data_IF_095607895726
#
_entry.id   IF_095607895726
#
_cell.length_a   1.000
_cell.length_b   1.000
_cell.length_c   1.000
_cell.angle_alpha   90.00
_cell.angle_beta   90.00
_cell.angle_gamma   90.00
#
_symmetry.space_group_name_H-M   'P 1'
#
loop_
_entity.id
_entity.type
_entity.pdbx_description
1 polymer ?
#
# COMPACT_ATOMS: atom_id res chain seq x y z
N UNK A 1 -9.81 10.49 -1.09
CA UNK A 1 -10.28 10.36 -1.80
C UNK A 1 -10.75 8.90 -1.14
N UNK A 2 -11.92 9.00 -1.43
CA UNK A 2 -13.09 8.22 -1.16
C UNK A 2 -13.30 7.05 -1.86
N UNK A 3 -12.36 6.97 -2.94
CA UNK A 3 -12.75 6.27 -4.36
C UNK A 3 -11.67 4.67 -4.37
N UNK A 4 -12.02 3.57 -4.30
CA UNK A 4 -10.89 2.16 -4.59
C UNK A 4 -9.96 2.68 -4.92
N UNK A 5 -8.48 2.14 -4.74
CA UNK A 5 -7.24 3.07 -5.13
C UNK A 5 -7.85 2.01 -7.06
N UNK A 6 -7.76 0.50 -7.04
CA UNK A 6 -7.57 0.50 -8.34
C UNK A 6 -9.18 0.86 -9.00
N UNK A 7 -10.06 1.16 -8.86
CA UNK A 7 -11.48 1.70 -8.94
C UNK A 7 -10.75 2.85 -9.77
N UNK A 8 -10.19 3.99 -9.13
CA UNK A 8 -9.34 5.10 -9.72
C UNK A 8 -9.01 4.46 -10.84
N UNK A 9 -7.51 4.29 -10.80
CA UNK A 9 -6.79 3.48 -11.97
C UNK A 9 -7.74 3.39 -13.30
N UNK A 10 -8.60 2.25 -13.02
CA UNK A 10 -9.40 2.03 -14.44
C UNK A 10 -10.17 3.28 -15.05
N UNK A 11 -10.59 4.06 -14.08
CA UNK A 11 -11.66 5.36 -14.47
C UNK A 11 -10.56 6.31 -15.19
N UNK A 12 -9.54 6.71 -14.30
CA UNK A 12 -8.45 7.46 -15.26
C UNK A 12 -7.81 6.78 -16.46
N UNK A 13 -7.82 5.50 -16.57
CA UNK A 13 -6.99 5.08 -17.72
C UNK A 13 -8.35 4.59 -18.96
N UNK A 14 -9.27 5.13 -18.69
CA UNK A 14 -10.39 5.06 -19.62
C UNK A 14 -10.43 6.40 -19.77
N UNK A 15 -10.37 7.56 -18.95
CA UNK A 15 -10.31 8.51 -19.13
C UNK A 15 -9.68 9.21 -20.33
N UNK A 16 -8.10 8.77 -19.74
CA UNK A 16 -7.10 8.88 -20.42
C UNK A 16 -6.90 8.58 -21.99
N UNK A 17 -7.46 7.26 -22.35
CA UNK A 17 -7.97 6.64 -23.84
C UNK A 17 -9.00 7.40 -24.72
N UNK A 18 -10.16 8.54 -23.61
CA UNK A 18 -11.03 8.87 -24.74
C UNK A 18 -10.61 10.15 -24.55
N UNK A 19 -9.25 10.94 -24.30
CA UNK A 19 -8.96 12.33 -24.83
C UNK A 19 -8.38 11.81 -25.66
N UNK A 20 -7.03 11.16 -25.33
CA UNK A 20 -5.68 10.46 -26.75
C UNK A 20 -5.11 10.53 -26.29
N UNK A 21 -3.53 10.59 -27.51
CA UNK A 21 -2.48 10.51 -27.38
C UNK A 21 -1.81 11.09 -26.69
N UNK A 22 -1.80 12.46 -26.94
CA UNK A 22 -0.76 13.02 -25.29
C UNK A 22 -0.81 12.92 -23.85
N UNK A 23 -2.24 12.30 -23.85
CA UNK A 23 -3.18 12.40 -21.77
C UNK A 23 -3.03 11.03 -21.98
N UNK A 24 -2.80 10.22 -22.44
CA UNK A 24 -2.67 8.51 -22.31
C UNK A 24 -1.19 8.52 -22.29
N UNK A 25 -0.28 9.06 -23.09
CA UNK A 25 1.02 8.86 -23.01
C UNK A 25 1.64 9.47 -21.61
N UNK A 26 0.72 10.85 -21.04
CA UNK A 26 1.51 10.96 -19.99
C UNK A 26 0.47 10.76 -19.18
N UNK A 27 -0.65 9.92 -18.85
CA UNK A 27 -0.96 8.86 -18.15
C UNK A 27 -0.11 7.85 -18.07
N UNK A 28 0.18 6.88 -18.54
CA UNK A 28 1.10 5.59 -19.01
C UNK A 28 2.12 6.18 -17.98
N UNK A 29 3.05 7.17 -18.44
CA UNK A 29 3.82 7.25 -18.19
C UNK A 29 3.82 7.72 -16.31
N UNK A 30 2.78 8.43 -15.43
CA UNK A 30 2.50 8.65 -14.67
C UNK A 30 2.32 7.13 -13.53
N UNK A 31 1.85 6.38 -14.45
CA UNK A 31 1.63 5.05 -13.72
C UNK A 31 2.61 4.22 -13.95
N UNK A 32 3.44 4.50 -15.09
CA UNK A 32 4.54 3.54 -14.96
C UNK A 32 5.67 3.99 -13.32
N UNK A 33 5.85 5.06 -13.59
CA UNK A 33 6.47 5.91 -12.06
C UNK A 33 6.17 5.69 -10.67
N UNK A 34 4.63 5.69 -10.45
CA UNK A 34 3.93 5.17 -9.70
C UNK A 34 3.51 3.35 -9.38
N UNK A 35 4.22 2.34 -10.48
CA UNK A 35 4.76 1.27 -10.12
C UNK A 35 5.78 0.84 -9.69
N UNK A 36 6.71 1.64 -10.31
CA UNK A 36 8.20 1.90 -9.59
C UNK A 36 8.19 2.39 -8.25
N UNK A 37 7.78 3.42 -7.92
CA UNK A 37 7.91 3.69 -6.79
C UNK A 37 7.19 2.68 -5.67
N UNK A 38 5.79 2.18 -5.97
CA UNK A 38 5.33 1.07 -5.13
C UNK A 38 6.21 -0.07 -5.70
N UNK A 39 7.11 -0.98 -6.49
CA UNK A 39 7.69 -1.81 -6.18
C UNK A 39 9.27 -1.41 -5.43
N UNK A 40 9.66 -0.43 -5.18
CA UNK A 40 10.78 0.13 -4.56
C UNK A 40 10.09 0.05 -2.66
N UNK A 41 9.30 0.44 -2.66
CA UNK A 41 8.08 0.92 -1.57
C UNK A 41 8.15 -0.82 -1.08
N UNK A 42 7.92 -1.41 -1.79
CA UNK A 42 7.82 -3.09 -1.27
C UNK A 42 8.93 -3.51 -1.19
N UNK A 43 9.75 -3.37 -1.90
CA UNK A 43 11.46 -3.76 -1.53
C UNK A 43 12.26 -3.73 -0.17
N UNK A 44 11.63 -1.98 -0.26
CA UNK A 44 12.03 -1.50 1.49
C UNK A 44 11.38 -2.06 2.46
N UNK A 45 10.08 -2.23 2.20
CA UNK A 45 9.30 -2.89 3.42
C UNK A 45 9.24 -4.30 3.78
N UNK A 46 9.86 -5.50 2.42
CA UNK A 46 10.41 -6.60 2.77
C UNK A 46 11.52 -6.89 3.12
N UNK A 47 12.80 -6.00 2.98
CA UNK A 47 14.02 -5.92 3.94
C UNK A 47 13.64 -5.11 5.78
N UNK A 48 12.39 -4.78 5.68
CA UNK A 48 12.50 -4.19 6.99
C UNK A 48 11.00 -5.03 8.13
N UNK A 49 10.37 -5.97 7.35
CA UNK A 49 10.06 -7.40 7.70
C UNK A 49 11.12 -8.29 8.15
N UNK A 50 12.21 -8.61 7.07
CA UNK A 50 13.25 -9.69 7.70
C UNK A 50 13.95 -9.35 8.74
N UNK A 51 14.27 -7.66 8.79
CA UNK A 51 14.56 -7.53 9.90
C UNK A 51 14.05 -7.44 11.45
N UNK A 52 12.53 -7.36 11.69
CA UNK A 52 11.55 -8.17 12.69
C UNK A 52 11.91 -9.01 13.25
N UNK A 53 11.68 -8.84 14.55
CA UNK A 53 11.55 -9.79 15.43
C UNK A 53 10.33 -11.28 14.82
N UNK A 54 10.65 -12.45 15.09
CA UNK A 54 10.15 -13.48 14.75
C UNK A 54 7.94 -13.05 14.68
N UNK A 55 8.06 -12.58 16.42
CA UNK A 55 6.46 -12.35 16.75
C UNK A 55 5.94 -11.03 16.07
N UNK A 56 7.04 -10.39 15.60
CA UNK A 56 6.76 -8.75 14.40
C UNK A 56 6.53 -8.85 13.27
N UNK A 57 7.15 -10.56 12.21
CA UNK A 57 6.98 -10.62 11.35
C UNK A 57 5.79 -11.68 11.36
N UNK A 58 5.41 -12.39 12.21
CA UNK A 58 4.29 -12.95 11.75
C UNK A 58 2.96 -12.28 11.86
N UNK A 59 2.70 -11.50 12.99
CA UNK A 59 2.25 -10.31 13.26
C UNK A 59 1.97 -9.79 11.70
N UNK A 60 2.64 -9.36 11.09
CA UNK A 60 2.90 -8.16 10.01
C UNK A 60 2.16 -9.69 8.49
N UNK A 61 2.99 -10.83 8.71
CA UNK A 61 2.46 -12.21 7.82
C UNK A 61 0.91 -12.21 7.80
N UNK A 62 0.32 -12.25 9.06
CA UNK A 62 -0.84 -12.50 9.36
C UNK A 62 -1.80 -12.08 8.83
N UNK A 63 -1.62 -10.42 9.38
CA UNK A 63 -2.56 -9.14 9.89
C UNK A 63 -2.55 -8.80 8.22
N UNK A 64 -1.22 -8.62 7.48
CA UNK A 64 -0.88 -8.00 6.86
C UNK A 64 -0.93 -6.26 6.71
N UNK A 65 -0.17 -5.92 7.93
CA UNK A 65 0.28 -4.33 8.59
C UNK A 65 0.61 -4.00 7.72
N UNK A 66 1.87 -4.26 7.26
CA UNK A 66 2.81 -3.11 6.63
C UNK A 66 3.09 -3.89 4.86
N UNK A 67 2.68 -4.46 4.69
CA UNK A 67 2.70 -5.15 3.70
C UNK A 67 0.88 -4.91 3.04
N UNK A 68 0.04 -5.07 3.05
CA UNK A 68 -0.97 -5.35 3.25
C UNK A 68 -1.63 -3.54 2.78
N UNK A 69 -0.78 -2.88 3.67
CA UNK A 69 -0.99 -1.00 3.16
C UNK A 69 -0.56 -0.71 1.33
N UNK A 70 -0.37 -1.12 0.85
CA UNK A 70 0.08 -0.40 -0.27
C UNK A 70 -0.60 -2.10 -1.49
N UNK A 71 -0.83 -3.00 -0.96
CA UNK A 71 -1.62 -3.58 -2.28
C UNK A 71 -2.61 -3.94 -2.53
N UNK A 72 -3.78 -3.34 -1.56
CA UNK A 72 -5.32 -3.31 -1.39
C UNK A 72 -5.70 -2.17 -2.60
N UNK A 73 -6.20 -2.86 -3.89
CA UNK A 73 -7.08 -2.10 -4.45
C UNK A 73 -8.45 -1.80 -4.34
N UNK A 74 -8.54 -2.68 -3.80
CA UNK A 74 -10.52 -2.92 -3.43
C UNK A 74 -10.84 -1.75 -2.21
N UNK A 75 -10.00 -1.09 -1.49
CA UNK A 75 -10.36 -0.13 -0.58
C UNK A 75 -10.17 1.21 -0.99
N UNK A 76 -10.22 2.18 -0.10
CA UNK A 76 -10.28 3.37 -0.17
C UNK A 76 -9.02 3.42 0.74
N UNK A 77 -8.00 4.68 0.12
CA UNK A 77 -6.91 4.53 1.19
C UNK A 77 -7.00 5.07 2.85
N UNK A 78 -8.15 5.72 3.20
CA UNK A 78 -8.91 6.32 4.47
C UNK A 78 -9.28 4.56 5.15
N UNK A 79 -10.08 3.73 4.54
CA UNK A 79 -10.66 2.57 4.73
C UNK A 79 -8.83 1.29 5.26
N UNK A 80 -8.30 1.66 4.15
CA UNK A 80 -6.83 1.11 4.39
C UNK A 80 -5.95 1.23 5.62
N UNK A 81 -5.87 2.07 6.25
CA UNK A 81 -5.34 3.42 7.36
C UNK A 81 -6.35 2.38 8.25
N UNK A 82 -7.78 2.60 8.18
CA UNK A 82 -8.71 2.12 9.58
C UNK A 82 -8.68 0.68 9.95
N UNK A 83 -8.67 0.14 8.96
CA UNK A 83 -8.04 -1.41 9.05
C UNK A 83 -7.10 -1.56 9.80
N UNK A 84 -5.53 -0.99 9.13
CA UNK A 84 -4.30 -1.10 9.82
C UNK A 84 -4.27 -0.58 10.93
N UNK A 85 -5.11 0.20 11.43
CA UNK A 85 -5.13 0.66 12.93
C UNK A 85 -6.16 -0.23 13.93
N UNK A 86 -6.63 -0.52 13.13
CA UNK A 86 -7.74 -2.05 13.79
C UNK A 86 -6.29 -2.91 14.18
N UNK A 87 -6.11 -3.37 13.17
CA UNK A 87 -5.03 -4.06 13.71
C UNK A 87 -4.02 -4.17 14.69
N UNK A 88 -3.57 -3.21 14.36
CA UNK A 88 -2.00 -2.70 15.24
C UNK A 88 -2.65 -3.02 16.99
N UNK A 89 -4.09 -2.33 17.20
CA UNK A 89 -3.98 -2.02 18.66
C UNK A 89 -4.72 -3.55 19.11
N UNK A 90 -4.60 -4.66 18.23
CA UNK A 90 -5.04 -5.94 19.18
C UNK A 90 -3.35 -6.53 19.07
N UNK A 91 -2.77 -5.97 18.83
CA UNK A 91 -1.35 -6.65 19.17
C UNK A 91 -0.35 -6.15 20.48
N UNK A 92 0.33 -7.29 20.54
CA UNK A 92 1.05 -6.93 22.10
C UNK A 92 1.91 -6.08 22.04
N UNK A 93 1.91 -4.96 23.18
CA UNK A 93 2.69 -3.83 23.30
C UNK A 93 4.39 -3.48 22.67
N UNK A 94 4.75 -4.48 23.10
CA UNK A 94 5.95 -5.24 22.27
C UNK A 94 6.57 -4.87 20.49
N UNK A 95 5.48 -5.87 19.98
CA UNK A 95 4.97 -5.91 18.62
C UNK A 95 4.39 -4.72 17.90
N UNK A 96 3.01 -4.07 18.65
CA UNK A 96 3.25 -2.85 18.12
C UNK A 96 4.24 -1.56 17.83
N UNK A 97 4.89 -1.64 18.84
CA UNK A 97 6.57 -0.39 18.99
C UNK A 97 7.27 -0.79 17.98
N UNK A 98 7.42 -2.09 17.65
CA UNK A 98 8.65 -2.46 16.78
C UNK A 98 7.84 -2.19 15.18
N UNK A 99 6.81 -2.53 15.38
CA UNK A 99 5.98 -2.18 13.96
C UNK A 99 5.50 -1.21 13.84
N UNK A 100 5.63 -0.02 14.78
CA UNK A 100 5.29 1.23 14.24
C UNK A 100 6.51 2.15 14.11
N UNK A 101 7.67 1.67 14.57
CA UNK A 101 9.23 2.21 14.47
C UNK A 101 9.31 1.35 12.88
N UNK A 102 9.56 0.20 12.70
CA UNK A 102 9.62 -0.16 11.47
C UNK A 102 8.86 0.49 10.13
N UNK A 103 7.64 1.10 10.58
CA UNK A 103 6.42 2.05 9.39
C UNK A 103 6.69 3.46 9.26
N UNK A 104 7.80 4.20 9.69
CA UNK A 104 8.07 5.51 9.78
C UNK A 104 9.25 5.31 8.84
#
# INVERSE_FOLDING_TARGET
MNVPLGAMRIAQEAWARKIGGPVLAAYQEHTAAQDLAKETEDARMNRTVENLSPAARAADRTDNILLGIYSNQTLTKKQINTEVSKKMKKLPRKVYNELTLASQ
#
